data_IF_225669637714
#
_entry.id   IF_225669637714
#
_cell.length_a   1.000
_cell.length_b   1.000
_cell.length_c   1.000
_cell.angle_alpha   90.00
_cell.angle_beta   90.00
_cell.angle_gamma   90.00
#
_symmetry.space_group_name_H-M   'P 1'
#
loop_
_entity.id
_entity.type
_entity.pdbx_description
1 polymer ?
#
# COMPACT_ATOMS: atom_id res chain seq x y z
N UNK A 1 6.70 21.75 3.20
CA UNK A 1 5.98 20.32 3.06
C UNK A 1 6.29 19.11 3.98
N UNK A 2 7.77 19.09 3.38
CA UNK A 2 8.26 18.08 4.65
C UNK A 2 8.65 17.78 5.75
N UNK A 3 8.56 18.98 6.44
CA UNK A 3 8.41 18.61 8.04
C UNK A 3 7.27 18.36 8.78
N UNK A 4 6.01 18.31 8.03
CA UNK A 4 4.83 18.12 9.07
C UNK A 4 4.86 16.40 8.97
N UNK A 5 5.22 15.55 7.39
CA UNK A 5 5.31 14.29 7.50
C UNK A 5 6.67 13.82 8.38
N UNK A 6 7.67 14.65 8.53
CA UNK A 6 8.76 14.03 9.16
C UNK A 6 7.92 13.96 10.99
N UNK A 7 7.39 15.18 11.01
CA UNK A 7 6.86 15.57 12.82
C UNK A 7 5.65 14.35 12.61
N UNK A 8 4.98 13.77 12.05
CA UNK A 8 3.74 13.46 12.12
C UNK A 8 4.69 11.68 12.06
N UNK A 9 5.54 11.72 11.03
CA UNK A 9 5.92 10.07 11.04
C UNK A 9 6.92 9.83 12.61
N UNK A 10 7.66 11.03 13.35
CA UNK A 10 8.47 10.74 14.45
C UNK A 10 7.50 10.77 15.52
N UNK A 11 6.26 11.17 15.95
CA UNK A 11 5.15 11.15 16.75
C UNK A 11 4.26 9.59 16.49
N UNK A 12 3.99 9.20 15.20
CA UNK A 12 3.49 7.64 15.28
C UNK A 12 5.07 6.55 15.71
N UNK A 13 6.34 7.07 15.75
CA UNK A 13 7.12 5.95 16.14
C UNK A 13 7.40 6.70 17.86
N UNK A 14 7.45 7.68 18.64
CA UNK A 14 7.61 7.89 19.54
C UNK A 14 6.34 7.64 20.32
N UNK A 15 5.36 7.45 19.70
CA UNK A 15 3.96 6.54 20.17
C UNK A 15 4.22 4.82 19.88
N UNK A 16 4.85 4.72 19.51
CA UNK A 16 4.81 3.23 19.04
C UNK A 16 5.91 2.73 20.53
N UNK A 17 7.32 3.44 20.31
CA UNK A 17 7.94 2.80 21.25
C UNK A 17 7.56 3.60 22.52
N UNK A 18 6.62 4.24 23.03
CA UNK A 18 6.33 4.37 24.32
C UNK A 18 5.46 2.90 24.87
N UNK A 19 4.77 1.90 23.64
CA UNK A 19 4.12 0.91 24.13
C UNK A 19 5.05 -0.23 25.31
N UNK A 20 4.57 -0.67 26.22
CA UNK A 20 5.18 -1.60 26.92
C UNK A 20 5.82 -2.68 25.68
N UNK A 21 7.04 -3.23 26.26
CA UNK A 21 7.72 -4.03 25.17
C UNK A 21 7.99 -3.92 23.95
N UNK A 22 8.05 -3.06 23.55
CA UNK A 22 8.46 -2.19 22.11
C UNK A 22 9.96 -1.80 22.31
N UNK A 23 10.87 -2.12 21.45
CA UNK A 23 12.02 -2.03 21.22
C UNK A 23 12.83 -1.71 19.90
N UNK A 24 13.78 -0.98 19.33
CA UNK A 24 14.64 -1.18 18.60
C UNK A 24 15.54 -2.33 18.29
N UNK A 25 15.67 -3.21 17.24
CA UNK A 25 16.33 -4.26 17.01
C UNK A 25 16.96 -3.90 15.65
N UNK A 26 18.27 -4.33 15.21
CA UNK A 26 18.67 -3.89 13.79
C UNK A 26 17.89 -3.41 12.93
N UNK A 27 17.42 -2.20 13.43
CA UNK A 27 16.75 -0.64 12.83
C UNK A 27 15.52 -0.59 12.75
N UNK A 28 14.79 -1.98 12.91
CA UNK A 28 13.35 -2.38 13.50
C UNK A 28 12.71 -2.07 14.31
N UNK A 29 11.27 -1.66 14.47
CA UNK A 29 10.42 -1.82 15.75
C UNK A 29 10.11 -3.14 16.18
N UNK A 30 10.32 -3.46 17.36
CA UNK A 30 10.22 -4.98 17.80
C UNK A 30 9.52 -4.65 19.18
N UNK A 31 8.61 -5.99 18.98
CA UNK A 31 8.08 -6.57 20.66
C UNK A 31 8.76 -7.84 21.27
N UNK A 32 8.63 -7.87 22.55
CA UNK A 32 8.81 -8.97 22.92
C UNK A 32 7.88 -10.31 22.96
N UNK A 33 8.03 -11.08 21.95
CA UNK A 33 7.11 -12.04 21.89
C UNK A 33 8.04 -13.71 22.11
N UNK A 34 7.31 -14.55 23.44
CA UNK A 34 7.56 -15.10 23.19
C UNK A 34 7.79 -16.53 22.63
N UNK A 35 6.30 -16.32 22.04
CA UNK A 35 5.88 -17.41 21.16
C UNK A 35 6.25 -17.86 19.61
N UNK A 36 7.27 -16.37 19.48
CA UNK A 36 7.87 -16.30 18.19
C UNK A 36 9.47 -17.19 18.17
N UNK A 37 9.98 -17.79 17.02
CA UNK A 37 10.60 -18.26 17.35
C UNK A 37 12.56 -17.42 17.61
N UNK A 38 11.92 -16.18 17.50
CA UNK A 38 12.94 -15.36 17.36
C UNK A 38 13.18 -14.78 19.01
N UNK A 39 11.74 -14.81 20.09
CA UNK A 39 11.96 -14.06 20.98
C UNK A 39 11.48 -12.82 20.77
N UNK A 40 11.04 -12.37 19.38
CA UNK A 40 10.68 -11.27 19.58
C UNK A 40 9.44 -11.29 17.98
N UNK A 41 8.81 -10.67 17.99
CA UNK A 41 7.82 -10.24 16.79
C UNK A 41 8.03 -8.39 15.99
N UNK A 42 8.15 -8.42 14.84
CA UNK A 42 8.05 -7.21 14.34
C UNK A 42 6.93 -6.24 14.48
N UNK A 43 7.18 -5.07 15.16
CA UNK A 43 5.82 -4.17 15.94
C UNK A 43 5.51 -3.83 13.95
N UNK A 44 4.81 -4.60 13.57
CA UNK A 44 4.07 -3.94 11.96
C UNK A 44 3.19 -3.87 12.54
N UNK A 45 2.94 -2.91 12.50
CA UNK A 45 2.04 -1.32 13.00
C UNK A 45 1.51 -0.50 11.71
N UNK A 46 0.95 -0.70 10.25
CA UNK A 46 1.06 -0.55 9.39
C UNK A 46 -0.74 0.36 9.34
N UNK A 47 -0.59 1.84 9.26
CA UNK A 47 -1.60 2.42 8.93
C UNK A 47 -2.27 3.14 7.55
N UNK A 48 -3.25 3.34 7.31
CA UNK A 48 -3.66 4.26 6.16
C UNK A 48 -4.29 5.28 6.72
N UNK A 49 -4.01 6.41 6.40
CA UNK A 49 -4.79 7.49 6.61
C UNK A 49 -5.07 8.53 5.40
N UNK A 50 -6.63 9.16 5.11
CA UNK A 50 -7.07 10.07 4.05
C UNK A 50 -7.62 11.03 4.83
N UNK A 51 -7.53 12.46 4.66
CA UNK A 51 -7.27 13.89 5.51
C UNK A 51 -8.06 14.31 4.81
N UNK A 52 -9.06 15.26 4.90
CA UNK A 52 -9.94 16.26 4.02
C UNK A 52 -10.64 17.18 5.04
N UNK A 53 -9.78 18.36 4.33
CA UNK A 53 -10.31 19.64 4.71
C UNK A 53 -10.64 20.49 3.97
N UNK A 54 -11.46 21.12 4.89
CA UNK A 54 -12.47 22.30 3.55
C UNK A 54 -12.05 23.76 4.33
N UNK A 55 -11.24 24.67 3.53
CA UNK A 55 -10.82 25.23 3.66
C UNK A 55 -11.74 26.61 3.75
N UNK A 56 -11.50 27.84 4.41
CA UNK A 56 -12.64 29.16 3.88
C UNK A 56 -14.00 28.48 3.33
N UNK A 57 -14.86 27.47 3.61
CA UNK A 57 -16.05 26.66 3.43
C UNK A 57 -15.99 26.40 1.88
N UNK A 58 -14.79 26.38 0.85
CA UNK A 58 -15.14 26.26 -0.14
C UNK A 58 -13.80 25.90 -1.09
N UNK A 59 -12.66 25.48 -0.43
CA UNK A 59 -11.38 24.77 -0.49
C UNK A 59 -11.48 23.24 -0.18
N UNK A 60 -11.94 22.19 -0.81
CA UNK A 60 -11.29 20.86 -0.07
C UNK A 60 -10.03 20.58 -0.65
N UNK A 61 -9.32 20.30 0.57
CA UNK A 61 -7.64 19.86 0.38
C UNK A 61 -8.14 18.67 0.53
N UNK A 62 -7.29 17.16 0.39
CA UNK A 62 -7.54 16.15 0.48
C UNK A 62 -5.75 15.50 0.28
N UNK A 63 -5.70 15.00 1.06
CA UNK A 63 -4.12 13.92 1.37
C UNK A 63 -4.23 12.53 1.96
N UNK A 64 -3.80 11.80 1.06
CA UNK A 64 -4.10 10.46 1.44
C UNK A 64 -2.55 9.67 1.57
N UNK A 65 -2.08 8.94 2.48
CA UNK A 65 -1.20 7.82 2.12
C UNK A 65 -1.91 6.04 2.53
N UNK A 66 -1.32 5.20 1.65
CA UNK A 66 -1.91 3.92 1.61
C UNK A 66 -3.34 3.92 0.70
N UNK A 67 -3.75 2.73 0.99
CA UNK A 67 -4.86 2.36 0.05
C UNK A 67 -6.62 2.95 0.30
N UNK A 68 -6.07 4.03 1.25
CA UNK A 68 -7.89 4.65 1.58
C UNK A 68 -8.26 5.42 0.57
N UNK A 69 -9.14 5.79 -0.53
CA UNK A 69 -9.40 6.42 -1.04
C UNK A 69 -10.58 7.14 -0.74
N UNK A 70 -10.44 8.60 -1.60
CA UNK A 70 -11.50 10.04 -1.43
C UNK A 70 -12.20 10.12 -2.53
N UNK A 71 -13.68 10.02 -2.57
CA UNK A 71 -14.41 10.17 -3.79
C UNK A 71 -15.58 11.42 -3.56
N UNK A 72 -15.66 12.06 -4.07
CA UNK A 72 -16.16 13.32 -4.20
C UNK A 72 -17.60 12.88 -4.56
N UNK A 73 -19.04 12.80 -4.28
CA UNK A 73 -20.27 13.07 -4.98
C UNK A 73 -20.56 14.10 -5.23
N UNK A 74 -21.09 14.86 -6.12
CA UNK A 74 -21.96 15.74 -6.71
C UNK A 74 -23.49 15.41 -7.15
N UNK A 75 -24.19 16.43 -6.46
CA UNK A 75 -25.75 16.05 -6.80
C UNK A 75 -26.10 17.11 -7.35
N UNK A 76 -26.57 17.04 -9.04
CA UNK A 76 -26.94 18.44 -10.13
C UNK A 76 -28.33 18.04 -10.64
N UNK A 77 -29.31 18.44 -11.03
CA UNK A 77 -30.43 18.36 -11.54
C UNK A 77 -30.68 17.05 -11.44
N UNK A 78 -31.26 16.14 -9.81
CA UNK A 78 -31.52 14.56 -10.02
C UNK A 78 -30.36 13.81 -10.41
N UNK A 79 -29.16 13.98 -11.02
CA UNK A 79 -27.98 13.36 -11.51
C UNK A 79 -27.31 12.87 -10.50
N UNK A 80 -26.58 11.82 -9.83
CA UNK A 80 -25.42 12.32 -8.84
C UNK A 80 -24.08 11.72 -9.74
N UNK A 81 -22.89 12.32 -9.52
CA UNK A 81 -21.86 11.81 -10.29
C UNK A 81 -20.50 11.89 -9.24
N UNK A 82 -19.50 10.87 -8.83
CA UNK A 82 -19.10 10.60 -8.41
C UNK A 82 -17.97 10.95 -8.84
N UNK A 83 -16.38 11.43 -8.18
CA UNK A 83 -15.19 11.16 -8.90
C UNK A 83 -13.85 11.23 -8.00
N UNK A 84 -13.25 10.06 -8.14
CA UNK A 84 -12.26 9.85 -7.09
C UNK A 84 -10.85 11.08 -7.24
N UNK A 85 -10.83 11.57 -5.72
CA UNK A 85 -9.62 12.97 -5.64
C UNK A 85 -8.67 12.44 -5.93
N UNK A 86 -8.33 11.23 -5.19
CA UNK A 86 -7.04 10.39 -4.70
C UNK A 86 -6.73 9.44 -5.03
N UNK A 87 -5.92 8.59 -6.08
CA UNK A 87 -5.60 7.52 -6.52
C UNK A 87 -5.25 6.95 -5.10
N UNK A 88 -5.43 5.36 -4.79
CA UNK A 88 -5.09 4.66 -3.57
C UNK A 88 -3.25 4.28 -4.28
N UNK A 89 -3.15 4.30 -2.93
CA UNK A 89 -1.58 3.91 -3.14
C UNK A 89 -1.67 2.22 -3.14
N UNK A 90 -1.39 1.43 -3.88
CA UNK A 90 -1.17 0.04 -4.08
C UNK A 90 0.22 -0.76 -4.72
N UNK A 91 0.08 -1.94 -4.75
CA UNK A 91 0.77 -2.80 -5.21
C UNK A 91 0.76 -3.03 -6.75
N UNK A 92 -1.16 -2.54 -7.41
CA UNK A 92 -1.37 -2.63 -8.68
C UNK A 92 -1.74 -0.66 -9.14
N UNK A 93 -1.19 -0.17 -8.80
CA UNK A 93 -1.35 1.27 -9.30
C UNK A 93 -0.01 1.41 -10.12
N UNK A 94 0.70 1.68 -11.32
CA UNK A 94 1.07 1.73 -12.19
C UNK A 94 1.78 3.18 -12.03
N UNK A 95 1.31 4.10 -11.32
CA UNK A 95 1.81 5.42 -10.96
C UNK A 95 3.08 4.79 -9.76
N UNK A 96 2.87 4.11 -9.02
CA UNK A 96 3.49 3.62 -7.49
C UNK A 96 4.45 2.91 -8.34
N UNK A 97 4.40 2.10 -9.13
CA UNK A 97 5.42 1.43 -9.77
C UNK A 97 6.49 2.44 -10.58
N UNK A 98 6.16 3.26 -11.06
CA UNK A 98 6.81 4.14 -12.04
C UNK A 98 7.75 5.15 -10.96
N UNK A 99 7.36 5.12 -10.02
CA UNK A 99 7.50 5.73 -8.64
C UNK A 99 8.84 5.45 -8.05
N UNK A 100 8.32 4.01 -7.80
CA UNK A 100 9.45 3.31 -6.61
C UNK A 100 10.49 2.10 -7.83
N UNK A 101 9.56 1.39 -8.50
CA UNK A 101 9.94 0.24 -9.09
C UNK A 101 11.55 0.54 -9.23
N UNK A 102 12.16 1.51 -9.37
CA UNK A 102 13.82 1.57 -9.63
C UNK A 102 14.80 1.19 -8.60
N UNK A 103 14.07 0.97 -7.64
CA UNK A 103 14.88 1.22 -6.23
C UNK A 103 15.50 0.25 -5.61
N UNK A 104 15.05 -1.40 -6.27
CA UNK A 104 15.57 -2.21 -5.74
C UNK A 104 13.99 -2.93 -5.02
N UNK A 105 12.90 -2.44 -5.05
CA UNK A 105 11.97 -3.48 -4.52
C UNK A 105 10.67 -3.84 -5.79
N UNK A 106 10.15 -5.18 -5.51
CA UNK A 106 9.68 -5.84 -6.47
C UNK A 106 8.19 -5.76 -6.23
N UNK A 107 7.68 -5.26 -7.00
CA UNK A 107 5.77 -5.52 -6.98
C UNK A 107 5.46 -6.79 -7.25
N UNK A 108 4.43 -7.58 -6.23
CA UNK A 108 4.38 -9.29 -6.91
C UNK A 108 2.63 -9.44 -5.93
N UNK A 109 2.70 -10.67 -6.63
CA UNK A 109 1.29 -11.26 -6.21
C UNK A 109 1.45 -11.78 -5.17
N UNK A 110 0.66 -12.31 -3.92
CA UNK A 110 0.35 -12.69 -3.00
C UNK A 110 -0.46 -14.47 -3.43
N UNK A 111 0.16 -15.31 -3.55
CA UNK A 111 -0.61 -16.85 -3.75
C UNK A 111 0.17 -17.74 -2.93
N UNK A 112 -0.78 -19.19 -2.73
CA UNK A 112 -0.25 -20.10 -1.93
C UNK A 112 1.37 -20.64 -1.94
N UNK A 113 1.82 -20.88 -2.87
CA UNK A 113 3.05 -21.77 -3.43
C UNK A 113 3.78 -20.12 -3.28
N UNK A 114 3.41 -19.22 -3.55
CA UNK A 114 5.05 -17.78 -3.86
C UNK A 114 6.30 -18.70 -2.89
N UNK A 115 6.33 -19.17 -1.78
CA UNK A 115 7.70 -19.27 -1.32
C UNK A 115 8.11 -20.68 -1.35
N UNK A 116 7.57 -21.45 -2.39
CA UNK A 116 8.41 -22.44 -3.03
C UNK A 116 8.32 -22.25 -4.57
N UNK A 117 7.70 -21.76 -4.63
CA UNK A 117 7.88 -21.26 -6.63
C UNK A 117 8.35 -20.04 -7.04
N UNK A 118 8.60 -19.37 -5.96
CA UNK A 118 9.56 -17.75 -5.98
C UNK A 118 8.20 -16.80 -6.24
N UNK A 119 8.25 -15.46 -6.56
CA UNK A 119 7.47 -14.28 -6.25
C UNK A 119 7.36 -14.33 -7.98
N UNK A 120 5.75 -13.96 -8.12
CA UNK A 120 5.28 -13.79 -9.50
C UNK A 120 4.89 -11.93 -9.90
N UNK A 121 5.74 -11.42 -10.80
CA UNK A 121 5.44 -9.91 -10.66
C UNK A 121 4.54 -9.48 -11.31
N UNK A 122 3.71 -8.39 -10.62
CA UNK A 122 2.64 -7.55 -10.73
C UNK A 122 3.03 -6.81 -12.16
N UNK A 123 4.09 -6.18 -12.46
CA UNK A 123 4.50 -5.60 -13.69
C UNK A 123 5.82 -5.75 -14.24
N UNK A 124 5.57 -5.74 -15.64
CA UNK A 124 6.78 -6.13 -16.49
C UNK A 124 6.79 -4.65 -17.31
N UNK A 125 8.13 -4.78 -18.59
CA UNK A 125 8.49 -3.90 -19.47
C UNK A 125 7.80 -4.37 -20.42
N UNK A 126 7.28 -3.90 -21.22
CA UNK A 126 6.92 -4.34 -22.80
C UNK A 126 7.98 -4.22 -23.63
N UNK A 127 7.71 -4.46 -25.04
CA UNK A 127 8.63 -4.45 -26.07
C UNK A 127 9.39 -2.71 -26.07
N UNK A 128 8.40 -2.03 -26.19
CA UNK A 128 8.77 -0.24 -26.54
C UNK A 128 9.38 -0.27 -24.91
N UNK A 129 9.71 -0.65 -23.71
CA UNK A 129 9.41 0.03 -22.92
C UNK A 129 8.88 0.56 -21.90
N UNK A 130 7.68 0.18 -22.35
CA UNK A 130 6.55 -0.09 -21.81
C UNK A 130 6.18 -0.24 -20.69
N UNK A 131 5.78 0.18 -19.31
CA UNK A 131 5.34 -0.10 -18.19
C UNK A 131 3.70 -1.12 -18.02
N UNK A 132 3.45 -2.36 -17.93
CA UNK A 132 2.32 -3.08 -18.08
C UNK A 132 2.14 -4.23 -17.21
N UNK A 133 0.87 -4.51 -17.12
CA UNK A 133 0.52 -5.93 -16.13
C UNK A 133 1.10 -7.10 -16.53
N UNK A 134 2.17 -8.14 -16.23
CA UNK A 134 2.69 -9.44 -15.99
C UNK A 134 1.45 -10.19 -16.15
N UNK A 135 0.57 -10.86 -17.68
CA UNK A 135 -0.40 -11.56 -18.12
C UNK A 135 -0.12 -13.00 -18.10
N UNK A 136 1.01 -13.48 -17.74
CA UNK A 136 1.81 -15.08 -17.07
C UNK A 136 1.34 -14.71 -15.86
N UNK A 137 1.81 -13.62 -15.02
CA UNK A 137 1.76 -13.82 -13.11
C UNK A 137 0.09 -14.15 -13.38
N UNK A 138 -0.59 -13.38 -13.90
CA UNK A 138 -2.07 -13.10 -13.70
C UNK A 138 -2.67 -14.14 -14.14
N UNK A 139 -2.13 -14.69 -15.61
CA UNK A 139 -2.38 -16.33 -15.39
C UNK A 139 -2.59 -17.46 -14.59
N UNK A 140 -1.59 -17.32 -13.98
CA UNK A 140 -0.70 -18.10 -12.64
C UNK A 140 -1.36 -18.09 -11.76
N UNK A 141 -1.86 -16.64 -11.04
CA UNK A 141 -2.53 -16.70 -9.99
C UNK A 141 -3.71 -16.63 -9.95
N UNK A 142 -4.25 -16.54 -11.13
CA UNK A 142 -5.83 -16.85 -11.24
C UNK A 142 -6.16 -18.55 -11.44
N UNK A 143 -4.94 -19.27 -11.40
CA UNK A 143 -5.13 -20.57 -11.42
C UNK A 143 -5.65 -21.28 -10.04
N UNK A 144 -5.28 -20.44 -8.63
CA UNK A 144 -4.97 -20.41 -7.61
C UNK A 144 -6.75 -20.40 -7.58
N UNK A 145 -7.46 -19.99 -8.37
CA UNK A 145 -9.14 -19.14 -7.93
C UNK A 145 -9.04 -18.77 -6.30
N UNK A 146 -8.37 -17.75 -6.00
CA UNK A 146 -8.06 -16.90 -4.78
C UNK A 146 -8.95 -15.44 -4.90
N UNK A 147 -9.95 -15.41 -5.92
CA UNK A 147 -11.35 -14.79 -5.84
C UNK A 147 -10.25 -13.23 -5.81
N UNK A 148 -11.09 -12.41 -5.45
CA UNK A 148 -10.33 -10.40 -5.28
C UNK A 148 -10.36 -9.98 -4.89
N UNK A 149 -9.31 -9.14 -4.10
CA UNK A 149 -9.67 -8.24 -2.99
C UNK A 149 -10.27 -7.16 -3.23
N UNK A 150 -10.66 -7.04 -4.08
CA UNK A 150 -11.90 -5.42 -4.41
C UNK A 150 -12.93 -6.11 -5.63
N UNK A 151 -13.78 -5.24 -5.49
CA UNK A 151 -14.67 -5.14 -6.14
C UNK A 151 -14.39 -4.82 -7.87
N UNK A 152 -13.36 -4.21 -8.32
CA UNK A 152 -12.05 -3.80 -9.00
C UNK A 152 -11.60 -5.06 -9.83
N UNK A 153 -11.72 -6.27 -9.28
CA UNK A 153 -10.91 -7.60 -9.85
C UNK A 153 -9.88 -7.11 -9.13
N UNK A 154 -9.15 -6.49 -7.94
CA UNK A 154 -7.85 -5.86 -8.07
C UNK A 154 -7.23 -7.47 -6.85
N UNK A 155 -6.25 -8.26 -7.48
CA UNK A 155 -5.78 -9.22 -6.32
C UNK A 155 -4.77 -9.00 -5.61
N UNK A 156 -4.31 -9.89 -4.56
CA UNK A 156 -3.44 -9.58 -3.46
C UNK A 156 -2.69 -9.30 -3.80
N UNK A 157 -1.50 -8.25 -4.12
CA UNK A 157 -0.19 -7.89 -3.94
C UNK A 157 0.53 -7.19 -3.18
N UNK A 158 1.43 -7.14 -3.04
CA UNK A 158 2.36 -6.39 -2.26
C UNK A 158 3.58 -6.01 -2.68
N UNK A 159 4.43 -4.96 -2.00
CA UNK A 159 5.67 -4.72 -2.23
C UNK A 159 6.99 -5.41 -1.27
N UNK A 160 7.89 -5.78 -2.26
CA UNK A 160 9.06 -6.41 -1.47
C UNK A 160 9.92 -5.06 -1.83
N UNK A 161 10.60 -5.45 -0.10
CA UNK A 161 11.62 -4.43 -0.12
C UNK A 161 13.13 -5.29 -0.23
N UNK A 162 14.42 -4.86 -0.20
CA UNK A 162 15.31 -5.60 -0.09
C UNK A 162 15.75 -5.83 1.29
#
# INVERSE_FOLDING_TARGET
MTDAFARANRAVREAILAQPSVFERDGQLVMADEASPLGYDVVDGGTTATLAVLLDRRTLVVAAVGDSCGVLATCSHGRVSARELVPEHSALNKSEYEQIGGGGCDFVYEYPDMYEQGHLPVWELGSKGEVQLCLESIKTVDSYNLGFKTERGDRAAFLLTP
#
